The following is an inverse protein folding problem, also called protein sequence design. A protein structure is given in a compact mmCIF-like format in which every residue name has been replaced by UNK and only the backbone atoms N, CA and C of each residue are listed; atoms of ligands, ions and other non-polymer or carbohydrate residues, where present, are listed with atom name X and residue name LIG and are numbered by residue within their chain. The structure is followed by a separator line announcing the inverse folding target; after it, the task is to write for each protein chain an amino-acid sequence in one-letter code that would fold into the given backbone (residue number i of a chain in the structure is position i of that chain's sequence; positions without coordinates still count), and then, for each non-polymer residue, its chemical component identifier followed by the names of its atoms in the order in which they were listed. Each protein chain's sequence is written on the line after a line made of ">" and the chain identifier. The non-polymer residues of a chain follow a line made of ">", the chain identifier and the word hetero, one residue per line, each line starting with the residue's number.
data_IF_769202526380
#
_entry.id   IF_769202526380
#
_cell.length_a   1.000
_cell.length_b   1.000
_cell.length_c   1.000
_cell.angle_alpha   90.00
_cell.angle_beta   90.00
_cell.angle_gamma   90.00
#
_symmetry.space_group_name_H-M   'P 1'
#
loop_
_entity.id
_entity.type
_entity.pdbx_description
1 polymer ?
#
# COMPACT_ATOMS: atom_id res chain seq x y z
N UNK A 1 -15.29 -7.85 7.64
CA UNK A 1 -15.01 -9.00 7.62
C UNK A 1 -13.72 -9.34 6.65
N UNK A 2 -12.73 -10.15 7.11
CA UNK A 2 -11.37 -10.43 6.15
C UNK A 2 -11.89 -12.02 6.33
N UNK A 3 -11.67 -12.33 4.97
CA UNK A 3 -11.65 -13.73 4.58
C UNK A 3 -13.05 -14.72 5.88
N UNK A 4 -14.27 -14.12 5.88
CA UNK A 4 -15.57 -14.76 6.68
C UNK A 4 -15.31 -14.58 7.95
N UNK A 5 -14.08 -13.61 8.26
CA UNK A 5 -13.69 -13.20 10.09
C UNK A 5 -14.48 -11.93 10.55
N UNK A 6 -14.81 -11.85 11.53
CA UNK A 6 -15.53 -10.57 12.14
C UNK A 6 -13.89 -9.92 12.66
N UNK A 7 -13.72 -8.67 12.07
CA UNK A 7 -12.24 -7.83 12.68
C UNK A 7 -12.58 -6.67 12.99
N UNK A 8 -11.66 -5.98 13.89
CA UNK A 8 -11.85 -4.52 14.50
C UNK A 8 -10.80 -4.21 13.84
N UNK A 9 -11.08 -2.80 13.05
CA UNK A 9 -10.04 -1.81 13.02
C UNK A 9 -9.55 -1.04 14.33
N UNK A 10 -8.62 -0.79 15.13
CA UNK A 10 -7.69 -0.20 16.16
C UNK A 10 -7.76 1.59 15.74
N UNK A 11 -7.75 2.24 16.83
CA UNK A 11 -7.67 3.67 16.66
C UNK A 11 -6.40 3.93 15.64
N UNK A 12 -5.31 2.97 16.08
CA UNK A 12 -3.72 3.17 15.32
C UNK A 12 -3.75 2.25 14.19
N UNK A 13 -5.23 1.64 13.75
CA UNK A 13 -5.15 1.66 12.47
C UNK A 13 -4.57 -0.19 11.72
N UNK A 14 -4.88 -0.77 13.39
CA UNK A 14 -4.07 -2.19 13.35
C UNK A 14 -5.36 -2.49 13.39
N UNK A 15 -5.00 -3.95 12.28
CA UNK A 15 -6.22 -5.10 12.32
C UNK A 15 -6.07 -5.79 12.97
N UNK A 16 -6.83 -6.24 14.08
CA UNK A 16 -6.72 -7.20 15.12
C UNK A 16 -8.35 -8.55 15.22
N UNK A 17 -7.92 -9.85 14.65
CA UNK A 17 -9.31 -10.80 15.25
C UNK A 17 -9.93 -9.85 16.22
N UNK A 18 -11.16 -10.34 16.46
CA UNK A 18 -11.90 -9.61 17.46
C UNK A 18 -11.88 -10.47 18.76
N UNK A 19 -11.95 -9.53 20.06
CA UNK A 19 -11.41 -10.27 21.48
C UNK A 19 -9.60 -10.68 21.60
N UNK A 20 -9.03 -10.72 20.59
CA UNK A 20 -7.50 -10.95 20.65
C UNK A 20 -6.09 -10.16 20.25
N UNK A 21 -5.67 -9.67 20.51
CA UNK A 21 -4.44 -8.96 20.21
C UNK A 21 -3.44 -9.42 18.86
N UNK A 22 -4.25 -10.38 18.19
CA UNK A 22 -3.76 -11.09 17.17
C UNK A 22 -4.10 -10.84 15.60
N UNK A 23 -2.90 -10.28 14.43
CA UNK A 23 -3.31 -9.63 13.47
C UNK A 23 -3.90 -10.13 13.27
N UNK A 24 -4.89 -9.67 12.15
CA UNK A 24 -6.21 -10.34 11.19
C UNK A 24 -5.55 -9.52 9.89
N UNK A 25 -4.81 -9.21 8.90
CA UNK A 25 -4.43 -8.84 8.03
C UNK A 25 -3.93 -7.48 8.19
N UNK A 26 -4.53 -6.14 7.14
CA UNK A 26 -4.01 -4.63 6.97
C UNK A 26 -4.83 -4.05 6.46
N UNK A 27 -5.37 -2.67 6.91
CA UNK A 27 -5.59 -1.75 6.56
C UNK A 27 -5.16 -0.81 5.82
N UNK A 28 -3.76 -1.10 5.38
CA UNK A 28 -2.73 -0.25 4.99
C UNK A 28 -3.06 -0.30 3.30
N UNK A 29 -3.55 0.85 2.51
CA UNK A 29 -3.84 1.35 1.48
C UNK A 29 -2.75 1.22 0.44
N UNK A 30 -1.97 1.19 -0.51
CA UNK A 30 -1.33 0.94 -1.48
C UNK A 30 -0.45 2.35 -1.64
N UNK A 31 -0.98 3.20 -1.90
CA UNK A 31 -0.35 4.73 -1.86
C UNK A 31 0.15 5.00 -0.40
N UNK A 32 -0.26 4.34 0.57
CA UNK A 32 0.17 5.00 1.89
C UNK A 32 1.73 3.40 1.99
N UNK A 33 1.15 3.16 2.12
CA UNK A 33 2.48 1.47 1.40
C UNK A 33 3.98 2.34 0.95
N UNK A 34 3.36 2.88 -0.46
CA UNK A 34 4.39 3.16 -0.96
C UNK A 34 5.08 4.22 -0.26
N UNK A 35 4.36 5.79 0.22
CA UNK A 35 4.85 6.78 1.37
C UNK A 35 5.37 6.29 2.23
N UNK A 36 4.72 5.26 3.13
CA UNK A 36 5.36 4.25 4.30
C UNK A 36 6.71 3.88 3.80
N UNK A 37 6.88 3.28 2.97
CA UNK A 37 8.10 2.72 2.37
C UNK A 37 9.58 4.13 1.91
N UNK A 38 8.90 4.81 1.75
CA UNK A 38 9.63 5.89 0.68
C UNK A 38 10.54 6.42 2.29
N UNK A 39 9.43 7.30 3.36
CA UNK A 39 9.89 8.07 4.79
C UNK A 39 10.54 6.68 4.91
N UNK A 40 10.32 5.73 5.45
CA UNK A 40 10.79 4.58 6.51
C UNK A 40 12.32 3.83 6.00
N UNK A 41 12.33 3.86 4.35
CA UNK A 41 13.83 3.45 4.01
C UNK A 41 14.31 4.31 3.57
N UNK A 42 14.00 5.75 3.42
CA UNK A 42 15.45 6.82 2.57
C UNK A 42 15.18 6.78 0.93
N UNK A 43 14.56 5.73 0.51
CA UNK A 43 14.79 5.67 -1.23
C UNK A 43 14.32 6.27 -1.51
N UNK A 44 14.37 7.10 -2.96
CA UNK A 44 13.94 7.45 -3.65
C UNK A 44 12.31 6.82 -4.11
N UNK A 45 11.55 7.72 -4.49
CA UNK A 45 10.01 7.56 -4.52
C UNK A 45 10.26 6.67 -6.02
N UNK A 46 10.63 6.97 -6.82
CA UNK A 46 11.11 6.23 -8.59
C UNK A 46 12.18 5.13 -8.13
N UNK A 47 12.18 4.61 -6.91
CA UNK A 47 12.98 3.12 -6.88
C UNK A 47 11.34 2.41 -5.47
N UNK A 48 10.58 3.51 -5.12
CA UNK A 48 9.21 2.30 -4.50
C UNK A 48 8.86 2.41 -4.82
N UNK A 49 7.95 2.98 -6.47
CA UNK A 49 7.03 3.25 -7.05
C UNK A 49 7.13 1.26 -7.74
N UNK A 50 8.32 1.29 -8.68
CA UNK A 50 8.22 -0.08 -8.99
C UNK A 50 7.79 -1.36 -8.02
N UNK A 51 8.68 -0.82 -6.77
CA UNK A 51 7.80 -2.06 -6.02
C UNK A 51 6.84 -2.69 -6.04
N UNK A 52 5.94 -1.38 -6.04
CA UNK A 52 3.88 -1.79 -6.27
C UNK A 52 3.50 -2.28 -6.97
N UNK A 53 4.30 -2.35 -8.10
CA UNK A 53 4.13 -2.56 -9.62
C UNK A 53 4.61 -3.38 -10.54
N UNK A 54 5.39 -2.67 -11.17
CA UNK A 54 6.10 -3.27 -12.22
C UNK A 54 7.45 -4.74 -11.86
N UNK A 55 7.83 -4.60 -10.66
CA UNK A 55 8.43 -5.80 -9.94
C UNK A 55 7.68 -6.75 -9.32
N UNK A 56 6.57 -6.74 -9.01
CA UNK A 56 5.41 -8.11 -8.64
C UNK A 56 5.42 -8.34 -10.14
N UNK A 57 4.53 -7.88 -10.77
CA UNK A 57 4.20 -8.27 -12.43
C UNK A 57 5.09 -9.17 -13.42
N UNK A 58 6.75 -8.61 -12.69
CA UNK A 58 7.56 -9.46 -13.56
C UNK A 58 7.51 -10.19 -12.62
N UNK A 59 8.00 -10.27 -11.52
CA UNK A 59 7.95 -11.82 -10.75
C UNK A 59 6.93 -12.69 -10.76
N UNK A 60 5.67 -12.44 -11.34
CA UNK A 60 4.59 -13.55 -11.46
C UNK A 60 4.58 -13.61 -13.04
N UNK A 61 5.64 -12.99 -13.95
CA UNK A 61 5.27 -13.72 -15.49
C UNK A 61 4.17 -12.80 -15.95
N UNK A 62 3.74 -11.57 -15.62
CA UNK A 62 2.95 -11.13 -16.10
C UNK A 62 3.13 -9.37 -16.48
N UNK A 63 2.61 -8.65 -17.24
CA UNK A 63 2.36 -7.53 -17.43
C UNK A 63 1.66 -6.34 -16.43
N UNK A 64 1.63 -5.16 -16.09
CA UNK A 64 1.05 -4.21 -15.24
C UNK A 64 -0.28 -4.71 -16.31
N UNK A 65 -1.67 -4.22 -15.18
CA UNK A 65 -2.61 -4.51 -15.58
C UNK A 65 -3.47 -2.89 -15.99
N UNK A 66 -3.06 -1.43 -15.66
CA UNK A 66 -3.44 -0.39 -16.22
C UNK A 66 -2.25 0.67 -15.77
N UNK A 67 -2.75 1.89 -15.89
CA UNK A 67 -1.88 2.82 -15.11
C UNK A 67 -2.33 3.70 -14.22
N UNK A 68 -1.03 4.54 -13.23
CA UNK A 68 -1.67 5.41 -12.57
C UNK A 68 -1.14 6.66 -12.60
N UNK A 69 -1.85 7.79 -12.34
CA UNK A 69 -1.28 8.96 -12.36
C UNK A 69 -1.29 9.73 -10.72
N UNK A 70 -0.02 10.21 -10.45
CA UNK A 70 0.11 10.40 -8.99
C UNK A 70 0.95 11.61 -8.82
N UNK A 71 0.88 12.64 -7.74
CA UNK A 71 1.55 13.43 -7.41
C UNK A 71 2.24 12.70 -6.26
N UNK A 72 3.31 12.90 -5.94
CA UNK A 72 4.63 12.47 -4.73
C UNK A 72 4.78 14.29 -4.32
N UNK A 73 4.18 14.69 -3.15
CA UNK A 73 4.43 15.32 -2.54
C UNK A 73 5.97 14.67 -0.93
N UNK A 74 7.20 15.30 -1.62
CA UNK A 74 8.09 15.39 -1.26
C UNK A 74 8.17 15.67 0.62
N UNK A 75 7.70 16.67 1.18
CA UNK A 75 8.01 17.37 1.97
C UNK A 75 6.64 16.55 3.08
N UNK A 76 5.78 16.64 2.93
CA UNK A 76 4.25 15.33 3.24
C UNK A 76 4.96 14.56 3.81
N UNK A 77 5.66 13.57 2.28
CA UNK A 77 5.49 12.42 2.52
C UNK A 77 4.57 11.70 1.97
N UNK A 78 3.76 12.14 1.01
CA UNK A 78 2.39 11.50 0.62
C UNK A 78 1.89 11.32 -0.42
N UNK A 79 1.60 10.13 -0.97
CA UNK A 79 1.25 10.04 -2.53
C UNK A 79 0.36 10.23 -3.25
N UNK A 80 -0.56 11.27 -4.18
CA UNK A 80 -1.70 11.29 -4.08
C UNK A 80 -2.23 10.90 -5.65
N UNK A 81 -3.33 9.89 -5.48
CA UNK A 81 -3.59 9.35 -6.72
C UNK A 81 -4.73 10.70 -7.64
N UNK A 82 -4.20 10.76 -8.53
CA UNK A 82 -5.19 11.62 -9.48
C UNK A 82 -5.82 11.05 -10.32
N UNK A 83 -5.41 9.72 -11.25
CA UNK A 83 -6.17 8.90 -12.30
C UNK A 83 -5.90 7.84 -12.32
N UNK A 84 -6.53 6.61 -12.18
CA UNK A 84 -6.65 5.62 -12.86
C UNK A 84 -6.90 4.78 -14.09
N UNK A 85 -6.30 4.37 -14.83
CA UNK A 85 -6.49 3.73 -16.32
C UNK A 85 -6.59 2.23 -16.23
N UNK A 86 -7.22 1.37 -17.20
CA UNK A 86 -7.08 -0.37 -17.16
C UNK A 86 -7.19 -0.29 -18.76
#
# INVERSE_FOLDING_TARGET
>A
TIGGLSCDVGADRRVSLAGTPYLAGSALTLDRAIAGTARFTGLPIDAVVPMASSIPASYLGTTTAGSVIADWDADAGELHIRDVSV
#
